data_IF_329152324559
#
_entry.id   IF_329152324559
#
_cell.length_a   1.000
_cell.length_b   1.000
_cell.length_c   1.000
_cell.angle_alpha   90.00
_cell.angle_beta   90.00
_cell.angle_gamma   90.00
#
_symmetry.space_group_name_H-M   'P 1'
#
loop_
_entity.id
_entity.type
_entity.pdbx_description
1 polymer ?
#
# COMPACT_ATOMS: atom_id res chain seq x y z
N UNK A 1 -14.79 9.29 11.86
CA UNK A 1 -14.30 7.78 12.08
C UNK A 1 -12.86 7.91 12.32
N UNK A 2 -12.73 7.90 14.15
CA UNK A 2 -11.62 8.37 14.77
C UNK A 2 -10.76 6.92 14.89
N UNK A 3 -10.28 6.43 14.32
CA UNK A 3 -9.55 5.18 14.67
C UNK A 3 -8.38 5.55 15.56
N UNK A 4 -8.59 4.67 16.96
CA UNK A 4 -7.93 4.98 18.03
C UNK A 4 -6.20 5.15 18.20
N UNK A 5 -6.01 4.41 17.13
CA UNK A 5 -4.37 4.60 16.89
C UNK A 5 -4.21 3.87 15.29
N UNK A 6 -2.51 4.01 15.13
CA UNK A 6 -1.83 4.01 13.76
C UNK A 6 -2.06 2.21 13.13
N UNK A 7 -1.64 1.61 14.22
CA UNK A 7 -2.29 0.27 13.83
C UNK A 7 -3.49 -0.48 13.48
N UNK A 8 -4.45 0.46 14.27
CA UNK A 8 -5.71 -0.02 14.03
C UNK A 8 -6.04 0.45 12.42
N UNK A 9 -5.49 1.55 11.76
CA UNK A 9 -5.63 1.91 10.58
C UNK A 9 -4.67 0.78 9.61
N UNK A 10 -3.73 0.59 10.00
CA UNK A 10 -2.75 -0.46 9.23
C UNK A 10 -3.46 -1.82 8.74
N UNK A 11 -3.81 -2.43 10.46
CA UNK A 11 -5.09 -3.23 10.16
C UNK A 11 -6.22 -3.28 8.89
N UNK A 12 -6.65 -1.82 9.18
CA UNK A 12 -7.99 -2.07 8.25
C UNK A 12 -7.17 -1.64 6.50
N UNK A 13 -6.29 -0.55 6.26
CA UNK A 13 -5.84 -0.43 5.23
C UNK A 13 -5.08 -2.23 4.52
N UNK A 14 -4.62 -2.83 5.40
CA UNK A 14 -4.42 -4.12 5.24
C UNK A 14 -5.41 -4.80 4.73
N UNK A 15 -6.58 -5.09 5.42
CA UNK A 15 -8.03 -6.09 4.92
C UNK A 15 -8.20 -5.32 3.83
N UNK A 16 -8.25 -3.84 3.70
CA UNK A 16 -9.05 -3.71 2.11
C UNK A 16 -8.52 -4.20 0.93
N UNK A 17 -6.85 -3.62 1.10
CA UNK A 17 -6.02 -4.24 -0.04
C UNK A 17 -5.92 -5.77 -0.37
N UNK A 18 -6.01 -6.49 0.79
CA UNK A 18 -6.39 -7.79 0.47
C UNK A 18 -7.29 -8.24 0.24
N UNK A 19 -8.60 -7.79 0.19
CA UNK A 19 -9.74 -7.96 -0.48
C UNK A 19 -9.98 -7.30 -1.84
N UNK A 20 -9.24 -6.42 -2.17
CA UNK A 20 -9.05 -5.42 -3.87
C UNK A 20 -8.06 -6.89 -4.19
N UNK A 21 -6.83 -7.41 -3.77
CA UNK A 21 -6.09 -8.72 -4.24
C UNK A 21 -6.98 -9.84 -4.59
N UNK A 22 -8.09 -9.94 -3.73
CA UNK A 22 -8.75 -11.25 -3.94
C UNK A 22 -10.18 -11.19 -5.02
N UNK A 23 -10.67 -9.88 -5.15
CA UNK A 23 -11.71 -9.82 -6.11
C UNK A 23 -10.97 -9.31 -7.58
N UNK A 24 -9.51 -8.59 -7.75
CA UNK A 24 -8.94 -8.54 -8.50
C UNK A 24 -7.54 -8.85 -8.88
N UNK A 25 -6.72 -9.73 -8.54
CA UNK A 25 -5.93 -9.90 -8.58
C UNK A 25 -4.40 -9.50 -9.37
N UNK A 26 -5.02 -9.20 -10.62
CA UNK A 26 -4.03 -9.32 -11.71
C UNK A 26 -3.88 -7.36 -11.56
N UNK A 27 -5.17 -6.83 -11.70
CA UNK A 27 -5.26 -5.54 -11.22
C UNK A 27 -4.55 -4.87 -10.30
N UNK A 28 -4.65 -5.46 -9.25
CA UNK A 28 -3.74 -5.15 -7.99
C UNK A 28 -2.55 -5.19 -8.13
N UNK A 29 -2.14 -6.35 -8.85
CA UNK A 29 -0.37 -7.00 -8.73
C UNK A 29 0.20 -4.97 -10.02
N UNK A 30 -0.73 -4.95 -10.93
CA UNK A 30 0.07 -4.23 -11.97
C UNK A 30 0.04 -3.08 -11.38
N UNK A 31 -0.97 -2.36 -10.17
CA UNK A 31 -1.28 -1.14 -9.09
C UNK A 31 0.00 -0.82 -9.20
N UNK A 32 1.06 -1.90 -8.88
CA UNK A 32 2.82 -1.36 -8.56
C UNK A 32 2.82 -0.14 -9.06
N UNK A 33 2.88 -0.23 -10.57
CA UNK A 33 3.30 0.99 -11.24
C UNK A 33 2.57 2.73 -10.84
N UNK A 34 1.77 2.39 -10.09
CA UNK A 34 1.33 3.85 -9.49
C UNK A 34 1.54 4.44 -8.64
N UNK A 35 2.72 3.33 -7.84
CA UNK A 35 3.46 4.60 -6.70
C UNK A 35 4.90 4.91 -7.02
N UNK A 36 4.75 5.94 -7.58
CA UNK A 36 5.64 6.56 -8.34
C UNK A 36 7.47 6.89 -7.70
N UNK A 37 6.81 7.62 -6.50
CA UNK A 37 8.09 7.55 -5.71
C UNK A 37 9.04 5.89 -5.63
N UNK A 38 8.61 4.39 -4.93
CA UNK A 38 8.97 3.27 -5.05
C UNK A 38 9.31 3.28 -6.54
N UNK A 39 8.65 3.21 -7.61
CA UNK A 39 9.37 2.51 -8.54
C UNK A 39 10.44 3.36 -9.38
N UNK A 40 10.76 5.24 -9.04
CA UNK A 40 12.06 6.08 -9.10
C UNK A 40 12.75 5.12 -8.13
N UNK A 41 12.64 5.11 -6.95
CA UNK A 41 14.13 4.48 -6.33
C UNK A 41 14.45 3.15 -6.73
N UNK A 42 13.49 1.67 -6.79
CA UNK A 42 14.04 1.09 -7.77
C UNK A 42 14.40 1.48 -9.19
N UNK A 43 14.33 2.36 -10.12
CA UNK A 43 14.96 2.61 -10.74
C UNK A 43 16.51 3.00 -10.90
N UNK A 44 16.58 3.83 -9.60
CA UNK A 44 17.63 4.32 -9.29
C UNK A 44 18.79 3.19 -8.94
N UNK A 45 18.06 2.15 -8.06
CA UNK A 45 19.09 1.01 -8.12
C UNK A 45 19.13 0.30 -9.24
N UNK A 46 18.24 -0.07 -10.00
CA UNK A 46 18.80 -0.88 -11.18
C UNK A 46 19.79 -0.46 -12.05
N UNK A 47 19.72 0.95 -11.87
CA UNK A 47 20.80 2.18 -12.64
C UNK A 47 22.43 2.49 -12.12
N UNK A 48 22.40 1.99 -11.22
CA UNK A 48 23.59 1.61 -9.86
C UNK A 48 24.07 3.04 -9.93
N UNK A 49 22.76 3.88 -9.66
CA UNK A 49 22.96 5.50 -8.98
C UNK A 49 23.43 6.48 -9.98
N UNK A 50 23.21 5.93 -11.11
CA UNK A 50 23.82 7.06 -12.41
C UNK A 50 23.15 8.49 -12.21
N UNK A 51 23.85 9.47 -12.38
CA UNK A 51 23.45 11.14 -11.90
C UNK A 51 22.16 11.27 -12.66
N UNK A 52 21.82 10.72 -14.05
CA UNK A 52 20.49 10.77 -14.04
C UNK A 52 19.32 10.24 -13.76
N UNK A 53 19.54 8.84 -12.45
CA UNK A 53 18.56 8.43 -12.22
C UNK A 53 17.97 8.84 -10.87
N UNK A 54 18.95 9.63 -10.20
CA UNK A 54 18.97 10.41 -9.10
C UNK A 54 17.89 11.50 -9.48
N UNK A 55 17.50 11.86 -10.61
CA UNK A 55 16.64 12.91 -10.37
C UNK A 55 15.32 12.43 -10.41
N UNK A 56 14.85 11.21 -10.64
CA UNK A 56 13.86 10.49 -10.83
C UNK A 56 13.27 10.94 -9.49
N UNK A 57 13.37 10.57 -8.40
CA UNK A 57 12.61 10.26 -7.05
C UNK A 57 12.16 11.96 -7.03
N UNK A 58 13.03 13.46 -7.27
CA UNK A 58 13.13 14.48 -7.45
C UNK A 58 11.83 14.88 -7.84
N UNK A 59 11.44 14.44 -9.53
CA UNK A 59 10.49 14.75 -10.20
C UNK A 59 9.52 13.86 -9.52
N UNK A 60 9.25 12.58 -9.36
CA UNK A 60 8.16 11.73 -8.76
C UNK A 60 7.96 12.83 -7.23
N UNK A 61 8.45 13.02 -7.00
CA UNK A 61 7.96 13.51 -5.26
C UNK A 61 7.46 15.31 -5.88
N UNK A 62 8.23 15.83 -6.79
CA UNK A 62 7.64 17.23 -6.88
C UNK A 62 6.27 16.97 -7.88
N UNK A 63 6.07 15.98 -8.46
CA UNK A 63 4.79 16.04 -8.95
C UNK A 63 3.71 15.15 -8.20
N UNK A 64 4.06 14.62 -6.77
CA UNK A 64 3.25 14.11 -6.25
C UNK A 64 2.42 15.31 -5.56
N UNK A 65 3.82 16.14 -5.11
CA UNK A 65 3.37 17.25 -4.15
C UNK A 65 2.68 18.05 -5.66
N UNK A 66 2.79 18.14 -6.44
CA UNK A 66 2.13 19.48 -6.92
C UNK A 66 0.71 18.65 -7.46
N UNK A 67 0.25 17.39 -7.78
CA UNK A 67 -0.82 16.70 -7.83
C UNK A 67 -1.68 17.04 -6.58
N UNK A 68 -1.08 16.49 -5.39
CA UNK A 68 -1.91 17.17 -4.31
C UNK A 68 -2.40 18.75 -4.12
N UNK A 69 -1.79 19.44 -4.22
CA UNK A 69 -2.26 20.73 -4.00
C UNK A 69 -3.15 21.15 -5.41
N UNK A 70 -2.86 20.48 -6.19
CA UNK A 70 -4.24 20.75 -7.62
C UNK A 70 -5.43 20.15 -7.29
N UNK A 71 -5.06 18.60 -6.50
CA UNK A 71 -6.00 18.05 -6.26
C UNK A 71 -7.33 19.32 -4.75
N UNK A 72 -6.10 19.57 -3.83
CA UNK A 72 -7.15 20.22 -3.05
C UNK A 72 -7.53 21.51 -3.58
N UNK A 73 -6.67 22.40 -4.38
CA UNK A 73 -7.64 23.50 -5.08
C UNK A 73 -8.62 22.88 -5.80
N UNK A 74 -8.58 21.98 -6.70
CA UNK A 74 -10.00 21.54 -7.43
C UNK A 74 -10.93 21.09 -6.93
N UNK A 75 -10.64 20.23 -5.38
CA UNK A 75 -11.77 20.29 -4.37
C UNK A 75 -12.00 21.06 -3.78
N UNK A 76 -11.72 22.04 -3.27
CA UNK A 76 -12.12 22.96 -2.56
C UNK A 76 -11.92 22.23 -1.12
N UNK A 77 -10.68 21.84 -0.90
CA UNK A 77 -10.44 21.17 0.59
C UNK A 77 -10.24 21.85 1.49
N UNK A 78 -9.69 23.47 1.69
CA UNK A 78 -9.37 24.25 2.18
C UNK A 78 -7.79 23.84 2.29
N UNK A 79 -7.06 24.89 2.98
CA UNK A 79 -5.45 24.91 3.05
C UNK A 79 -5.32 23.12 3.24
N UNK A 80 -4.01 22.56 2.54
CA UNK A 80 -3.39 21.48 2.62
C UNK A 80 -2.67 21.43 4.31
N UNK A 81 -3.30 21.00 5.15
CA UNK A 81 -2.68 20.99 6.56
C UNK A 81 -1.87 20.19 6.67
N UNK A 82 -1.19 19.77 6.01
CA UNK A 82 0.40 19.08 5.75
C UNK A 82 0.71 18.18 4.56
N UNK A 83 1.80 19.05 3.79
CA UNK A 83 2.48 18.52 2.52
C UNK A 83 3.36 17.14 2.76
N UNK A 84 4.21 17.03 3.94
CA UNK A 84 4.94 16.57 4.56
C UNK A 84 4.33 14.99 4.22
N UNK A 85 3.80 14.86 4.77
CA UNK A 85 2.53 13.82 4.94
C UNK A 85 2.71 13.12 3.33
N UNK A 86 2.25 13.80 2.50
CA UNK A 86 2.50 12.97 1.16
C UNK A 86 3.34 12.05 0.94
N UNK A 87 4.58 12.37 0.85
CA UNK A 87 5.72 10.82 0.91
C UNK A 87 5.57 10.24 0.97
N UNK A 88 5.03 10.30 2.88
CA UNK A 88 4.96 8.92 3.92
C UNK A 88 3.87 8.46 3.50
N UNK A 89 2.63 9.11 2.90
CA UNK A 89 1.94 8.47 2.38
C UNK A 89 1.75 7.22 1.44
N UNK A 90 2.70 7.92 0.40
CA UNK A 90 2.93 7.41 -0.98
C UNK A 90 2.95 6.03 -0.60
N UNK A 91 4.69 6.07 0.42
CA UNK A 91 5.85 4.80 0.74
C UNK A 91 4.88 3.75 1.79
N UNK A 92 3.81 4.64 2.85
CA UNK A 92 2.89 3.49 3.30
C UNK A 92 1.89 2.53 2.79
N UNK A 93 1.50 3.44 1.47
CA UNK A 93 0.87 2.83 0.74
C UNK A 93 1.55 1.59 0.03
N UNK A 94 2.67 2.23 -0.37
CA UNK A 94 3.37 0.90 -1.01
C UNK A 94 3.62 -0.69 -0.05
N UNK A 95 3.87 0.02 1.05
CA UNK A 95 3.91 -1.07 1.86
C UNK A 95 2.57 -1.81 2.79
N UNK A 96 1.76 -0.94 2.33
CA UNK A 96 0.40 -2.06 2.83
C UNK A 96 0.20 -3.03 1.17
N UNK A 97 0.45 -2.60 0.05
CA UNK A 97 0.52 -2.96 -1.27
C UNK A 97 1.66 -4.29 -0.79
N UNK A 98 2.81 -4.28 -0.63
CA UNK A 98 3.72 -5.51 -0.51
C UNK A 98 3.35 -5.98 0.16
N UNK A 99 2.80 -5.83 1.44
CA UNK A 99 2.45 -6.78 2.80
C UNK A 99 1.12 -7.70 2.48
N UNK A 100 0.29 -6.94 1.76
CA UNK A 100 -1.03 -7.75 0.65
C UNK A 100 -0.65 -8.75 0.12
N UNK A 101 0.84 -8.83 -0.09
CA UNK A 101 1.38 -10.10 -0.90
C UNK A 101 1.37 -11.11 -0.17
N UNK A 102 2.33 -10.73 1.41
CA UNK A 102 3.14 -11.31 2.12
C UNK A 102 2.40 -12.39 3.20
N UNK A 103 0.95 -12.13 3.15
CA UNK A 103 -0.06 -12.69 4.00
C UNK A 103 -1.14 -13.35 3.31
N UNK A 104 -0.75 -14.70 3.24
CA UNK A 104 -2.11 -15.32 2.81
C UNK A 104 -2.60 -16.13 3.87
N UNK A 105 -2.52 -15.62 5.01
CA UNK A 105 -3.44 -15.96 6.35
C UNK A 105 -4.11 -14.34 6.71
N UNK A 106 -5.74 -14.77 6.67
CA UNK A 106 -6.18 -13.86 7.55
C UNK A 106 -7.14 -14.33 8.68
N UNK A 107 -6.37 -14.29 9.73
CA UNK A 107 -6.98 -14.17 11.14
C UNK A 107 -8.37 -13.57 11.23
N UNK A 108 -9.28 -14.50 11.25
CA UNK A 108 -10.59 -14.26 11.33
C UNK A 108 -10.24 -14.53 12.44
N UNK A 109 -11.95 -13.29 13.55
CA UNK A 109 -11.85 -13.57 14.86
C UNK A 109 -12.01 -14.60 15.62
N UNK A 110 -10.73 -14.97 16.50
CA UNK A 110 -11.08 -16.55 17.13
C UNK A 110 -10.43 -17.66 16.49
N UNK A 111 -10.13 -17.76 15.27
CA UNK A 111 -9.56 -18.97 14.51
C UNK A 111 -8.78 -18.66 13.40
N UNK A 112 -7.31 -19.56 13.16
CA UNK A 112 -6.22 -19.35 12.56
C UNK A 112 -6.87 -20.31 11.28
N UNK A 113 -7.63 -19.40 10.32
CA UNK A 113 -7.89 -19.96 9.05
C UNK A 113 -6.85 -20.00 8.03
N UNK A 114 -6.14 -20.92 7.32
CA UNK A 114 -5.41 -21.21 6.53
C UNK A 114 -6.22 -20.99 5.07
N UNK A 115 -6.23 -19.76 4.51
CA UNK A 115 -6.56 -20.29 3.08
C UNK A 115 -5.94 -20.87 2.02
N UNK A 116 -6.17 -21.87 1.54
CA UNK A 116 -5.57 -23.06 0.71
C UNK A 116 -5.80 -22.37 -0.84
N UNK A 117 -4.26 -22.46 -1.85
CA UNK A 117 -4.58 -21.63 -2.94
C UNK A 117 -5.82 -22.15 -3.97
N UNK A 118 -6.54 -23.10 -3.42
CA UNK A 118 -7.96 -23.68 -4.37
C UNK A 118 -8.92 -22.64 -3.72
N UNK A 119 -9.07 -21.16 -2.99
CA UNK A 119 -9.88 -20.94 -2.10
C UNK A 119 -10.48 -21.39 -1.10
N UNK A 120 -10.28 -22.77 -0.42
CA UNK A 120 -10.99 -23.32 0.52
C UNK A 120 -10.57 -22.99 1.74
N UNK A 121 -10.94 -22.32 2.88
CA UNK A 121 -10.59 -22.05 4.23
C UNK A 121 -10.78 -23.70 4.94
N UNK A 122 -9.28 -24.03 5.03
CA UNK A 122 -9.19 -25.16 6.25
C UNK A 122 -8.37 -24.63 7.72
N UNK A 123 -10.03 -25.03 8.12
CA UNK A 123 -9.75 -24.46 9.72
C UNK A 123 -8.48 -25.45 10.39
N UNK A 124 -7.49 -24.85 10.88
CA UNK A 124 -6.99 -25.48 11.91
C UNK A 124 -7.19 -26.44 12.88
N UNK A 125 -7.62 -27.74 12.31
CA UNK A 125 -7.86 -28.54 13.45
C UNK A 125 -6.70 -28.92 14.28
N UNK A 126 -6.76 -28.12 15.97
CA UNK A 126 -6.22 -28.21 16.79
C UNK A 126 -6.58 -29.33 17.48
N UNK A 127 -5.96 -30.61 17.62
CA UNK A 127 -6.14 -31.53 17.95
C UNK A 127 -6.38 -31.62 19.52
N UNK A 128 -7.51 -31.49 19.97
CA UNK A 128 -7.92 -31.72 21.50
C UNK A 128 -7.71 -33.42 21.92
N UNK A 129 -6.96 -33.58 22.74
CA UNK A 129 -6.73 -34.87 23.17
C UNK A 129 -8.30 -34.73 23.99
#
# INVERSE_FOLDING_TARGET
MHEPDAAALLHHELRWARTIRAVRPWGHLFSVVTYALPMSLFAVALADGAPWALALPFLALGGRVMLHYAAGASLRLGEPRSPWLVPFRDLLSFAVWAASFLGRRVRWRRGDFSVASDGRMRANKESVP
#
